data_IF_392532520436
#
_entry.id   IF_392532520436
#
_cell.length_a   1.000
_cell.length_b   1.000
_cell.length_c   1.000
_cell.angle_alpha   90.00
_cell.angle_beta   90.00
_cell.angle_gamma   90.00
#
_symmetry.space_group_name_H-M   'P 1'
#
loop_
_entity.id
_entity.type
_entity.pdbx_description
1 polymer ?
#
# COMPACT_ATOMS: atom_id res chain seq x y z
N UNK A 1 -33.56 40.31 -3.13
CA UNK A 1 -33.66 39.32 -4.00
C UNK A 1 -32.86 39.32 -4.96
N UNK A 2 -32.37 38.91 -5.50
CA UNK A 2 -31.96 37.36 -5.19
C UNK A 2 -30.28 37.22 -6.05
N UNK A 3 -29.90 36.17 -5.52
CA UNK A 3 -28.76 35.34 -6.51
C UNK A 3 -27.10 35.77 -6.28
N UNK A 4 -26.52 35.45 -4.77
CA UNK A 4 -25.28 35.15 -4.98
C UNK A 4 -24.67 33.70 -5.40
N UNK A 5 -24.05 34.00 -6.34
CA UNK A 5 -23.00 32.83 -7.02
C UNK A 5 -22.40 31.80 -6.40
N UNK A 6 -21.61 32.39 -5.14
CA UNK A 6 -20.66 31.65 -4.72
C UNK A 6 -20.56 30.70 -3.61
N UNK A 7 -21.92 29.74 -3.78
CA UNK A 7 -21.90 29.11 -2.83
C UNK A 7 -21.49 27.37 -3.22
N UNK A 8 -20.79 27.52 -4.13
CA UNK A 8 -20.50 26.07 -4.70
C UNK A 8 -19.24 25.63 -4.76
N UNK A 9 -18.78 26.16 -3.44
CA UNK A 9 -17.17 25.22 -3.03
C UNK A 9 -17.48 24.79 -1.82
N UNK A 10 -18.06 23.44 -1.95
CA UNK A 10 -18.35 22.24 -1.01
C UNK A 10 -16.88 22.20 -0.77
N UNK A 11 -16.71 22.28 0.34
CA UNK A 11 -14.57 21.24 0.34
C UNK A 11 -15.20 20.83 1.37
N UNK A 12 -14.96 19.64 0.17
CA UNK A 12 -14.95 18.02 0.87
C UNK A 12 -13.51 17.82 1.46
N UNK A 13 -13.71 17.40 2.84
CA UNK A 13 -12.76 17.10 3.87
C UNK A 13 -12.98 15.48 3.83
N UNK A 14 -12.15 14.50 3.14
CA UNK A 14 -12.51 12.91 3.01
C UNK A 14 -11.49 12.85 4.19
N UNK A 15 -12.22 12.66 5.51
CA UNK A 15 -11.04 11.92 6.67
C UNK A 15 -11.09 10.65 6.49
N UNK A 16 -9.74 9.93 6.12
CA UNK A 16 -9.76 8.36 5.71
C UNK A 16 -8.91 7.69 6.85
N UNK A 17 -9.78 7.20 8.10
CA UNK A 17 -9.34 6.59 8.78
C UNK A 17 -8.63 5.47 8.75
N UNK A 18 -7.85 4.76 9.67
CA UNK A 18 -6.88 3.83 9.33
C UNK A 18 -7.75 2.60 9.41
N UNK A 19 -7.74 1.74 8.10
CA UNK A 19 -8.50 0.56 8.19
C UNK A 19 -8.24 -0.13 9.23
N UNK A 20 -9.88 -0.85 10.32
CA UNK A 20 -8.89 -1.94 11.50
C UNK A 20 -7.84 -2.72 10.47
N UNK A 21 -7.00 -3.01 11.84
CA UNK A 21 -6.33 -4.05 11.51
C UNK A 21 -6.85 -5.38 11.00
N UNK A 22 -6.98 -6.07 9.46
CA UNK A 22 -7.30 -7.26 9.49
C UNK A 22 -6.70 -8.33 9.96
N UNK A 23 -7.22 -9.04 10.86
CA UNK A 23 -6.75 -10.40 11.09
C UNK A 23 -6.36 -11.28 9.98
N UNK A 24 -5.66 -10.77 9.04
CA UNK A 24 -5.28 -11.87 7.96
C UNK A 24 -4.03 -12.28 8.26
N UNK A 25 -3.83 -13.65 8.10
CA UNK A 25 -2.20 -14.45 7.91
C UNK A 25 -1.86 -13.65 6.43
N UNK A 26 -1.54 -12.77 6.27
CA UNK A 26 -0.82 -12.14 5.33
C UNK A 26 -0.74 -10.86 4.96
N UNK A 27 -0.06 -10.04 4.26
CA UNK A 27 0.54 -8.58 4.40
C UNK A 27 -0.94 -7.79 3.85
N UNK A 28 -1.14 -6.68 4.48
CA UNK A 28 -1.90 -5.82 4.26
C UNK A 28 -2.56 -5.69 2.30
N UNK A 29 -3.75 -5.60 1.78
CA UNK A 29 -3.42 -5.79 0.52
C UNK A 29 -2.37 -4.45 -0.68
N UNK A 30 -2.59 -3.08 0.15
CA UNK A 30 -1.62 -2.14 -0.37
C UNK A 30 -0.49 -2.54 -0.42
N UNK A 31 0.26 -2.99 0.80
CA UNK A 31 1.60 -3.42 1.06
C UNK A 31 2.19 -4.43 0.02
N UNK A 32 1.04 -5.40 -0.24
CA UNK A 32 1.27 -6.74 -1.12
C UNK A 32 1.09 -6.07 -2.59
N UNK A 33 0.09 -5.08 -3.17
CA UNK A 33 0.31 -4.46 -4.40
C UNK A 33 1.82 -3.48 -4.43
N UNK A 34 2.08 -2.60 -3.64
CA UNK A 34 3.66 -2.00 -3.83
C UNK A 34 4.36 -2.82 -3.92
N UNK A 35 4.35 -4.19 -2.73
CA UNK A 35 5.32 -4.81 -3.37
C UNK A 35 5.73 -5.94 -4.25
N UNK A 36 4.71 -5.83 -5.10
CA UNK A 36 4.74 -6.79 -6.24
C UNK A 36 4.77 -5.80 -7.46
N UNK A 37 4.55 -4.52 -7.54
CA UNK A 37 4.90 -3.40 -8.57
C UNK A 37 6.69 -3.55 -8.59
N UNK A 38 6.81 -2.98 -6.97
CA UNK A 38 8.50 -2.88 -7.04
C UNK A 38 9.30 -4.57 -7.23
N UNK A 39 8.55 -5.20 -7.24
CA UNK A 39 9.66 -6.48 -7.46
C UNK A 39 9.85 -6.86 -9.43
N UNK A 40 8.89 -6.39 -10.04
CA UNK A 40 8.95 -6.58 -11.71
C UNK A 40 10.15 -5.49 -11.97
N UNK A 41 10.33 -4.32 -11.23
CA UNK A 41 11.42 -3.67 -11.59
C UNK A 41 12.51 -3.70 -10.51
N UNK A 42 12.38 -4.37 -9.41
CA UNK A 42 13.89 -4.27 -8.57
C UNK A 42 14.56 -5.52 -8.21
N UNK A 43 15.69 -6.12 -7.87
CA UNK A 43 15.72 -6.95 -7.20
C UNK A 43 14.76 -7.28 -5.70
N UNK A 44 14.60 -8.05 -5.18
CA UNK A 44 13.97 -8.75 -3.89
C UNK A 44 14.32 -7.81 -2.44
N UNK A 45 15.13 -7.30 -2.30
CA UNK A 45 16.31 -6.89 -1.13
C UNK A 45 16.00 -5.53 -1.32
N UNK A 46 15.71 -5.16 -2.78
CA UNK A 46 15.49 -3.49 -2.46
C UNK A 46 14.14 -2.93 -2.44
N UNK A 47 13.02 -4.08 -3.06
CA UNK A 47 11.71 -4.07 -3.29
C UNK A 47 11.35 -3.60 -1.91
N UNK A 48 11.62 -5.10 -0.82
CA UNK A 48 11.47 -5.27 0.49
C UNK A 48 11.91 -4.04 1.24
N UNK A 49 13.16 -3.38 1.03
CA UNK A 49 13.62 -2.30 1.71
C UNK A 49 12.59 -1.21 1.33
N UNK A 50 12.12 -0.50 0.22
CA UNK A 50 11.27 0.33 -0.49
C UNK A 50 9.98 0.47 0.14
N UNK A 51 9.12 -1.20 -0.22
CA UNK A 51 8.01 -1.11 0.72
C UNK A 51 8.06 -1.32 1.88
N UNK A 52 8.75 -1.22 2.48
CA UNK A 52 8.95 -1.02 4.44
C UNK A 52 8.67 0.35 4.26
N UNK A 53 9.64 1.10 3.60
CA UNK A 53 9.67 2.59 3.98
C UNK A 53 8.37 3.52 3.58
N UNK A 54 7.06 2.66 2.62
CA UNK A 54 6.82 3.47 2.07
C UNK A 54 5.29 3.35 3.13
N UNK A 55 4.74 1.34 3.95
CA UNK A 55 4.05 0.72 4.33
C UNK A 55 4.42 1.28 5.71
N UNK A 56 5.42 1.15 6.47
CA UNK A 56 5.88 1.07 7.71
C UNK A 56 5.82 -0.01 8.30
N UNK A 57 5.58 -1.06 7.09
CA UNK A 57 6.07 -2.51 7.82
C UNK A 57 7.06 -2.83 7.85
N UNK A 58 7.82 -3.94 8.88
CA UNK A 58 9.13 -4.50 9.41
C UNK A 58 9.12 -4.99 8.01
N UNK A 59 11.20 -4.82 7.03
CA UNK A 59 11.47 -5.03 5.82
C UNK A 59 12.03 -6.54 5.93
N UNK A 60 11.81 -7.15 7.04
CA UNK A 60 12.20 -8.80 7.10
C UNK A 60 10.70 -9.38 6.73
N UNK A 61 9.61 -8.86 7.41
CA UNK A 61 8.19 -9.43 6.80
C UNK A 61 7.97 -9.72 5.65
N UNK A 62 8.42 -8.02 4.64
CA UNK A 62 8.05 -8.01 3.39
C UNK A 62 8.77 -9.04 2.39
N UNK A 63 10.04 -8.83 2.88
CA UNK A 63 11.41 -10.21 2.11
C UNK A 63 11.03 -11.37 2.80
N UNK A 64 10.42 -11.88 3.53
CA UNK A 64 10.09 -13.56 3.34
C UNK A 64 8.77 -13.60 2.26
N UNK A 65 7.77 -12.74 2.41
CA UNK A 65 6.39 -12.73 1.64
C UNK A 65 7.49 -12.71 0.02
N UNK A 66 7.91 -11.22 0.06
CA UNK A 66 8.81 -11.52 -1.39
C UNK A 66 9.14 -12.65 -2.44
N UNK A 67 10.10 -13.10 -1.42
CA UNK A 67 10.87 -14.88 -1.51
C UNK A 67 9.20 -15.91 -1.99
N UNK A 68 8.89 -15.83 -1.14
CA UNK A 68 7.43 -16.45 -1.35
C UNK A 68 6.71 -16.80 -2.51
N UNK A 69 6.24 -15.33 -2.96
CA UNK A 69 5.97 -15.10 -4.35
C UNK A 69 7.07 -15.25 -5.30
N UNK A 70 8.29 -14.74 -5.28
CA UNK A 70 9.27 -15.22 -5.95
C UNK A 70 9.15 -16.66 -6.80
N UNK A 71 9.09 -17.66 -5.52
CA UNK A 71 9.29 -19.11 -5.36
C UNK A 71 8.07 -20.06 -6.34
N UNK A 72 6.32 -19.10 -5.94
CA UNK A 72 5.46 -19.34 -6.60
C UNK A 72 5.55 -18.79 -8.25
N UNK A 73 6.25 -17.52 -8.50
CA UNK A 73 6.35 -17.53 -10.06
C UNK A 73 7.06 -18.21 -10.63
N UNK A 74 7.84 -18.51 -9.66
CA UNK A 74 9.01 -19.93 -10.75
C UNK A 74 8.66 -21.31 -11.10
N UNK A 75 7.55 -21.61 -10.52
CA UNK A 75 6.97 -22.88 -10.98
C UNK A 75 5.44 -22.61 -12.21
#
# INVERSE_FOLDING_TARGET
>A
MAGDANQQRGESVVLVHGAPPAEERGLDAEAERILRVLLQELPVKQAAALAAAITGLKRNRLYHYALDLKGEQGR
#
